data_IF_232179860863
#
_entry.id   IF_232179860863
#
_cell.length_a   1.000
_cell.length_b   1.000
_cell.length_c   1.000
_cell.angle_alpha   90.00
_cell.angle_beta   90.00
_cell.angle_gamma   90.00
#
_symmetry.space_group_name_H-M   'P 1'
#
loop_
_entity.id
_entity.type
_entity.pdbx_description
1 polymer ?
#
# COMPACT_ATOMS: atom_id res chain seq x y z
N UNK A 1 4.66 9.93 1.70
CA UNK A 1 4.77 9.34 2.95
C UNK A 1 5.29 10.79 3.89
N UNK A 2 6.07 11.21 3.03
CA UNK A 2 6.90 12.81 4.42
C UNK A 2 5.91 13.68 3.62
N UNK A 3 5.56 14.33 2.40
CA UNK A 3 4.80 15.47 2.10
C UNK A 3 3.45 15.70 2.98
N UNK A 4 3.02 14.03 3.78
CA UNK A 4 1.66 13.75 4.47
C UNK A 4 1.98 14.64 5.52
N UNK A 5 3.45 14.18 6.14
CA UNK A 5 3.59 14.87 7.76
C UNK A 5 3.94 16.28 7.34
N UNK A 6 4.72 17.28 6.36
CA UNK A 6 4.83 18.47 6.65
C UNK A 6 3.60 18.85 6.08
N UNK A 7 2.69 18.71 5.32
CA UNK A 7 1.16 18.89 5.70
C UNK A 7 0.50 18.89 6.77
N UNK A 8 1.18 17.96 7.16
CA UNK A 8 0.00 18.23 9.16
C UNK A 8 0.97 19.01 9.91
N UNK A 9 1.88 19.28 9.50
CA UNK A 9 3.04 20.35 10.36
C UNK A 9 2.41 21.47 10.18
N UNK A 10 2.19 22.07 8.96
CA UNK A 10 1.58 23.06 8.55
C UNK A 10 0.02 23.47 9.40
N UNK A 11 -0.53 22.63 9.19
CA UNK A 11 -1.77 22.62 9.70
C UNK A 11 -1.67 23.18 11.56
N UNK A 12 -0.55 22.31 12.26
CA UNK A 12 -0.51 22.72 13.82
C UNK A 12 0.54 23.97 13.93
N UNK A 13 1.05 24.88 12.79
CA UNK A 13 1.88 26.04 12.92
C UNK A 13 0.72 26.95 12.90
N UNK A 14 -0.32 26.92 12.08
CA UNK A 14 -1.08 27.48 11.39
C UNK A 14 -1.82 28.74 13.03
N UNK A 15 -1.77 29.96 12.32
CA UNK A 15 -2.19 30.81 13.73
C UNK A 15 -3.69 31.13 13.49
N UNK A 16 -3.97 31.38 12.32
CA UNK A 16 -5.18 31.88 11.93
C UNK A 16 -6.50 31.12 11.50
N UNK A 17 -7.22 30.71 11.70
CA UNK A 17 -8.53 29.91 11.58
C UNK A 17 -8.44 29.89 9.60
N UNK A 18 -8.39 30.96 8.86
CA UNK A 18 -8.12 31.01 7.60
C UNK A 18 -7.36 30.15 6.84
N UNK A 19 -5.72 30.42 7.25
CA UNK A 19 -4.93 29.92 7.63
C UNK A 19 -4.93 28.02 7.59
N UNK A 20 -5.57 27.88 8.47
CA UNK A 20 -5.71 26.43 9.23
C UNK A 20 -6.54 25.83 8.20
N UNK A 21 -8.16 26.44 8.01
CA UNK A 21 -8.58 26.08 6.58
C UNK A 21 -8.01 25.59 5.23
N UNK A 22 -7.16 26.68 4.91
CA UNK A 22 -6.55 26.15 3.97
C UNK A 22 -5.05 25.33 3.69
N UNK A 23 -4.58 24.91 4.83
CA UNK A 23 -3.69 24.00 5.21
C UNK A 23 -4.67 22.27 4.87
N UNK A 24 -5.63 22.74 5.73
CA UNK A 24 -6.42 21.09 6.03
C UNK A 24 -7.11 20.64 4.48
N UNK A 25 -7.52 21.85 3.79
CA UNK A 25 -7.95 21.70 2.33
C UNK A 25 -6.62 20.87 1.59
N UNK A 26 -5.38 21.24 1.47
CA UNK A 26 -4.24 20.13 0.78
C UNK A 26 -3.95 19.37 1.80
N UNK A 27 -3.99 19.32 2.63
CA UNK A 27 -3.67 18.04 3.34
C UNK A 27 -4.67 16.46 3.11
N UNK A 28 -6.03 17.40 2.69
CA UNK A 28 -7.14 15.93 2.29
C UNK A 28 -6.73 15.59 1.38
N UNK A 29 -6.20 16.77 0.60
CA UNK A 29 -6.01 15.87 -1.08
C UNK A 29 -4.61 15.11 -1.06
N UNK A 30 -3.59 15.52 -0.42
CA UNK A 30 -2.13 14.94 -0.69
C UNK A 30 -2.76 13.77 0.65
N UNK A 31 -3.52 13.41 1.41
CA UNK A 31 -3.70 12.36 2.28
C UNK A 31 -4.86 11.32 1.02
N UNK A 32 -5.59 11.70 0.50
CA UNK A 32 -6.52 11.07 -0.70
C UNK A 32 -5.55 10.46 -1.45
N UNK A 33 -4.26 10.98 -2.10
CA UNK A 33 -3.05 10.60 -2.86
C UNK A 33 -2.58 9.15 -2.57
N UNK A 34 -2.21 9.44 -1.06
CA UNK A 34 -1.32 8.70 -0.39
C UNK A 34 -2.33 7.50 -0.13
N UNK A 35 -3.32 7.57 0.12
CA UNK A 35 -4.59 6.30 -0.25
C UNK A 35 -4.17 5.25 -0.90
N UNK A 36 -4.61 6.15 -2.03
CA UNK A 36 -4.47 5.60 -3.56
C UNK A 36 -3.29 5.14 -3.90
N UNK A 37 -2.21 5.57 -3.83
CA UNK A 37 -1.24 5.21 -4.13
C UNK A 37 -0.43 4.01 -3.26
N UNK A 38 -0.77 3.98 -1.86
CA UNK A 38 -0.71 2.69 -1.30
C UNK A 38 -1.73 1.21 -1.46
N UNK A 39 -2.83 1.92 -2.28
CA UNK A 39 -3.89 0.82 -2.84
C UNK A 39 -3.27 0.10 -4.17
N UNK A 40 -2.96 0.88 -4.70
CA UNK A 40 -2.11 0.41 -6.23
C UNK A 40 -1.09 -0.03 -5.78
N UNK A 41 0.13 0.23 -4.85
CA UNK A 41 1.30 -0.94 -4.59
C UNK A 41 0.73 -1.72 -3.93
N UNK A 42 0.26 -2.27 -3.15
CA UNK A 42 -0.79 -3.35 -2.74
C UNK A 42 -0.92 -4.66 -3.72
N UNK A 43 -1.32 -4.20 -4.88
CA UNK A 43 -1.84 -4.62 -5.57
C UNK A 43 -1.15 -5.24 -6.58
N UNK A 44 -0.19 -4.01 -6.67
CA UNK A 44 1.56 -4.37 -7.67
C UNK A 44 1.72 -5.73 -7.11
N UNK A 45 2.29 -5.43 -5.80
CA UNK A 45 3.19 -6.67 -5.20
C UNK A 45 2.18 -8.00 -4.82
N UNK A 46 0.66 -8.04 -5.00
CA UNK A 46 0.38 -9.44 -5.03
C UNK A 46 0.02 -9.62 -6.70
N UNK A 47 0.03 -9.28 -7.61
CA UNK A 47 -0.30 -9.23 -8.75
C UNK A 47 1.33 -10.10 -9.60
N UNK A 48 2.24 -9.99 -9.36
CA UNK A 48 3.57 -11.19 -9.57
C UNK A 48 3.31 -12.53 -9.03
N UNK A 49 3.30 -12.62 -7.95
CA UNK A 49 3.25 -14.10 -7.04
C UNK A 49 1.77 -14.83 -7.45
N UNK A 50 0.21 -13.60 -7.86
CA UNK A 50 -0.92 -14.50 -8.58
C UNK A 50 -0.23 -15.03 -9.84
N UNK A 51 0.30 -14.07 -10.77
CA UNK A 51 0.32 -14.52 -11.89
C UNK A 51 1.46 -16.02 -11.86
N UNK A 52 2.32 -15.79 -10.72
CA UNK A 52 3.41 -17.17 -10.91
C UNK A 52 2.17 -18.15 -10.42
N UNK A 53 1.43 -17.64 -9.37
CA UNK A 53 0.41 -19.20 -8.97
C UNK A 53 -0.41 -19.91 -9.93
N UNK A 54 -0.74 -18.97 -11.03
CA UNK A 54 -1.74 -19.42 -11.77
C UNK A 54 -1.24 -20.16 -12.81
N UNK A 55 0.11 -19.84 -13.45
CA UNK A 55 1.26 -20.26 -14.15
C UNK A 55 1.55 -21.63 -13.61
N UNK A 56 1.75 -22.06 -12.27
CA UNK A 56 1.59 -23.32 -11.97
C UNK A 56 0.78 -24.18 -11.73
N UNK A 57 -0.48 -23.33 -11.19
CA UNK A 57 -1.57 -24.26 -11.79
C UNK A 57 -1.14 -25.00 -13.05
N UNK A 58 -1.70 -23.92 -14.20
CA UNK A 58 -2.11 -24.65 -15.24
C UNK A 58 -1.04 -25.74 -15.68
N UNK A 59 0.71 -25.72 -15.21
CA UNK A 59 1.75 -26.41 -15.52
C UNK A 59 1.28 -27.70 -14.61
N UNK A 60 0.60 -27.88 -13.27
CA UNK A 60 0.43 -29.16 -12.75
C UNK A 60 1.51 -28.72 -11.53
N UNK A 61 2.22 -27.70 -11.27
CA UNK A 61 3.17 -27.86 -10.51
C UNK A 61 2.90 -27.23 -9.15
N UNK A 62 2.59 -28.50 -8.51
CA UNK A 62 1.38 -27.89 -6.85
C UNK A 62 2.43 -27.85 -6.07
N UNK A 63 3.95 -28.09 -6.03
CA UNK A 63 4.32 -27.56 -5.12
C UNK A 63 4.84 -26.22 -4.81
N UNK A 64 5.07 -25.36 -6.33
CA UNK A 64 5.61 -23.94 -6.45
C UNK A 64 4.07 -23.12 -6.03
N UNK A 65 2.73 -24.01 -6.53
CA UNK A 65 1.80 -23.31 -6.43
C UNK A 65 1.28 -23.15 -4.75
N UNK A 66 1.69 -24.01 -3.79
CA UNK A 66 1.67 -24.17 -2.25
C UNK A 66 2.52 -23.17 -1.76
N UNK A 67 3.88 -23.17 -2.25
CA UNK A 67 4.46 -22.14 -2.19
C UNK A 67 4.34 -20.44 -2.00
N UNK A 68 3.41 -19.93 -3.28
CA UNK A 68 3.09 -18.84 -3.84
C UNK A 68 2.09 -18.31 -2.77
N UNK A 69 1.30 -19.33 -2.83
CA UNK A 69 -0.21 -19.09 -2.33
C UNK A 69 0.39 -18.89 -0.55
N UNK A 70 1.18 -20.02 0.23
CA UNK A 70 1.66 -19.45 1.15
C UNK A 70 2.30 -18.53 1.90
N UNK A 71 3.44 -17.51 0.59
CA UNK A 71 3.75 -16.23 0.63
C UNK A 71 2.54 -15.32 0.48
N UNK A 72 1.57 -15.45 -0.32
CA UNK A 72 0.60 -14.27 -0.34
C UNK A 72 -0.44 -14.19 0.76
N UNK A 73 -0.65 -15.73 1.43
CA UNK A 73 -1.61 -15.62 2.48
C UNK A 73 -0.89 -14.52 3.74
N UNK A 74 0.71 -14.38 3.45
CA UNK A 74 0.97 -13.72 4.89
C UNK A 74 1.23 -14.50 5.65
N UNK A 75 0.96 -15.76 6.22
CA UNK A 75 1.30 -16.71 7.00
C UNK A 75 2.51 -17.70 6.66
N UNK A 76 4.03 -17.22 6.25
CA UNK A 76 5.28 -17.32 5.82
C UNK A 76 5.85 -17.87 7.69
N UNK A 77 5.73 -18.49 7.89
CA UNK A 77 6.13 -19.39 8.77
C UNK A 77 7.54 -19.86 8.19
N UNK A 78 8.81 -19.74 8.46
CA UNK A 78 9.88 -19.95 7.88
C UNK A 78 10.35 -21.07 7.64
N UNK A 79 10.75 -21.54 6.40
CA UNK A 79 10.85 -23.28 6.73
C UNK A 79 12.58 -23.05 7.98
N UNK A 80 12.85 -24.36 8.61
CA UNK A 80 13.63 -24.80 9.38
C UNK A 80 14.57 -25.54 8.31
#
# INVERSE_FOLDING_TARGET
>A
MQEKRTKNAAINTSRTRAEKAKAQAEYTQVNKQVKRSIRTDKRKYVEDPAMTAENAARKGNMRQLYDTTKKLSGNYRKPK
#
